data_IF_858511355484
#
_entry.id   IF_858511355484
#
_cell.length_a   1.000
_cell.length_b   1.000
_cell.length_c   1.000
_cell.angle_alpha   90.00
_cell.angle_beta   90.00
_cell.angle_gamma   90.00
#
_symmetry.space_group_name_H-M   'P 1'
#
loop_
_entity.id
_entity.type
_entity.pdbx_description
1 polymer ?
#
# COMPACT_ATOMS: atom_id res chain seq x y z
N UNK A 1 15.77 -1.02 -24.53
CA UNK A 1 17.12 -1.44 -24.54
C UNK A 1 17.90 -2.56 -23.50
N UNK A 2 18.40 -3.99 -23.75
CA UNK A 2 19.50 -4.00 -22.58
C UNK A 2 20.48 -3.44 -22.54
N UNK A 3 21.40 -3.37 -21.59
CA UNK A 3 22.95 -3.18 -21.77
C UNK A 3 23.93 -4.24 -22.80
N UNK A 4 23.41 -5.39 -22.39
CA UNK A 4 23.78 -6.59 -23.68
C UNK A 4 23.49 -6.23 -24.70
N UNK A 5 22.81 -5.70 -24.87
CA UNK A 5 22.18 -4.99 -26.88
C UNK A 5 22.74 -3.72 -27.43
N UNK A 6 22.89 -2.95 -26.08
CA UNK A 6 23.50 -1.75 -26.75
C UNK A 6 25.22 -2.22 -26.69
N UNK A 7 25.86 -2.98 -25.65
CA UNK A 7 27.35 -3.39 -26.01
C UNK A 7 27.51 -4.12 -27.67
N UNK A 8 26.55 -5.32 -27.92
CA UNK A 8 26.79 -5.58 -29.11
C UNK A 8 26.27 -4.92 -29.81
N UNK A 9 25.27 -4.03 -30.31
CA UNK A 9 24.95 -3.23 -31.28
C UNK A 9 26.16 -1.57 -31.87
N UNK A 10 26.93 -1.88 -30.45
CA UNK A 10 27.82 -0.36 -30.90
C UNK A 10 28.92 -0.83 -30.30
N UNK A 11 29.24 -2.16 -30.13
CA UNK A 11 30.95 -2.61 -29.77
C UNK A 11 31.76 -2.01 -28.79
N UNK A 12 30.90 -2.22 -27.73
CA UNK A 12 31.12 -1.15 -26.37
C UNK A 12 31.35 -1.52 -25.12
N UNK A 13 32.13 -2.03 -24.25
CA UNK A 13 32.10 -2.27 -23.42
C UNK A 13 30.86 -2.21 -22.26
N UNK A 14 30.84 -3.73 -21.78
CA UNK A 14 29.17 -3.38 -20.68
C UNK A 14 29.75 -2.75 -19.38
N UNK A 15 31.35 -2.86 -19.45
CA UNK A 15 31.34 -1.66 -17.78
C UNK A 15 31.27 -0.47 -18.58
N UNK A 16 31.85 -0.04 -19.76
CA UNK A 16 31.83 1.41 -19.99
C UNK A 16 29.69 2.06 -20.77
N UNK A 17 29.15 1.05 -20.70
CA UNK A 17 27.39 1.15 -20.82
C UNK A 17 27.41 1.46 -19.21
N UNK A 18 27.81 0.75 -18.36
CA UNK A 18 27.11 0.83 -16.92
C UNK A 18 27.51 1.94 -16.64
N UNK A 19 28.90 2.76 -17.02
CA UNK A 19 29.45 3.89 -16.31
C UNK A 19 28.30 5.22 -17.18
N UNK A 20 28.25 4.76 -18.23
CA UNK A 20 27.60 6.26 -18.72
C UNK A 20 26.16 5.85 -18.52
N UNK A 21 25.19 5.29 -18.13
CA UNK A 21 24.01 5.06 -17.69
C UNK A 21 24.16 5.48 -16.40
N UNK A 22 25.11 4.82 -15.07
CA UNK A 22 25.24 5.83 -14.07
C UNK A 22 25.54 7.10 -13.75
N UNK A 23 25.94 7.25 -14.55
CA UNK A 23 27.05 9.36 -14.82
C UNK A 23 25.39 9.60 -15.19
N UNK A 24 24.50 9.43 -16.71
CA UNK A 24 23.95 10.14 -16.97
C UNK A 24 22.54 9.93 -16.02
N UNK A 25 22.42 8.97 -15.54
CA UNK A 25 21.19 8.45 -14.11
C UNK A 25 21.45 9.83 -12.93
N UNK A 26 22.61 9.64 -12.58
CA UNK A 26 22.93 10.20 -11.40
C UNK A 26 23.16 11.53 -11.56
N UNK A 27 23.61 12.18 -12.71
CA UNK A 27 23.25 13.69 -12.76
C UNK A 27 21.70 13.91 -13.03
N UNK A 28 21.09 13.36 -14.01
CA UNK A 28 19.21 13.62 -13.54
C UNK A 28 18.96 13.29 -12.28
N UNK A 29 19.21 12.43 -11.68
CA UNK A 29 18.77 12.46 -10.17
C UNK A 29 19.43 13.54 -8.82
N UNK A 30 20.75 13.96 -9.17
CA UNK A 30 20.97 14.55 -8.48
C UNK A 30 20.31 16.41 -9.05
N UNK A 31 19.55 16.54 -10.05
CA UNK A 31 18.86 18.09 -10.65
C UNK A 31 17.50 17.39 -9.69
N UNK A 32 17.18 16.16 -9.25
CA UNK A 32 15.70 16.02 -8.42
C UNK A 32 16.29 16.05 -7.34
N UNK A 33 17.67 15.97 -6.67
CA UNK A 33 17.72 16.01 -5.54
C UNK A 33 17.62 17.62 -4.43
N UNK A 34 17.25 17.89 -3.56
CA UNK A 34 16.65 18.92 -3.28
C UNK A 34 15.15 19.74 -3.29
N UNK A 35 14.20 18.67 -4.20
CA UNK A 35 13.26 18.79 -4.45
C UNK A 35 11.76 19.00 -3.09
N UNK A 36 11.10 19.99 -2.99
CA UNK A 36 10.42 20.09 -1.68
C UNK A 36 9.34 18.85 -2.21
N UNK A 37 8.85 19.07 -1.02
CA UNK A 37 8.02 17.54 -0.61
C UNK A 37 7.15 17.63 -1.15
N UNK A 38 6.33 16.91 -2.12
CA UNK A 38 5.04 17.15 -2.82
C UNK A 38 3.59 17.42 -1.76
N UNK A 39 2.56 18.09 -1.67
CA UNK A 39 1.65 18.42 -1.08
C UNK A 39 0.50 17.27 -0.66
N UNK A 40 0.74 16.09 -1.66
CA UNK A 40 0.05 15.07 -1.14
C UNK A 40 0.99 13.97 -1.37
N UNK A 41 1.75 13.37 -0.02
CA UNK A 41 2.76 12.25 -0.10
C UNK A 41 1.89 10.92 0.14
N UNK A 42 2.00 9.66 -0.74
CA UNK A 42 2.14 8.60 -0.31
C UNK A 42 3.34 8.23 0.65
N UNK A 43 2.95 6.97 1.80
CA UNK A 43 4.36 6.34 2.21
C UNK A 43 3.77 4.70 2.22
N UNK A 44 4.42 3.95 1.39
CA UNK A 44 4.55 2.75 1.69
C UNK A 44 5.64 1.94 1.55
N UNK A 45 5.70 0.39 1.94
CA UNK A 45 6.66 -0.35 1.72
C UNK A 45 6.96 -1.23 0.93
N UNK A 46 8.03 -1.65 0.36
CA UNK A 46 8.09 -2.97 -0.35
C UNK A 46 9.24 -3.87 -0.60
N UNK A 47 9.12 -5.00 -0.38
CA UNK A 47 10.55 -5.75 0.14
C UNK A 47 11.24 -5.34 -0.85
N UNK A 48 12.83 -4.78 -0.65
CA UNK A 48 13.69 -5.08 -1.35
C UNK A 48 14.65 -6.19 -1.74
N UNK A 49 15.11 -6.78 -0.52
CA UNK A 49 16.39 -8.08 -1.22
C UNK A 49 16.30 -9.06 0.45
N UNK A 50 16.40 -10.10 0.27
CA UNK A 50 16.54 -11.45 1.60
C UNK A 50 17.59 -10.50 2.56
N UNK A 51 18.69 -9.52 2.04
CA UNK A 51 19.73 -8.91 2.72
C UNK A 51 19.78 -8.02 3.52
N UNK A 52 18.91 -7.19 2.74
CA UNK A 52 18.63 -5.50 3.11
C UNK A 52 17.17 -5.46 3.63
N UNK A 53 16.12 -6.20 3.34
CA UNK A 53 14.68 -6.58 4.09
C UNK A 53 14.14 -5.15 2.87
N UNK A 54 13.44 -4.10 3.55
CA UNK A 54 12.58 -3.44 3.18
C UNK A 54 13.22 -2.22 2.69
N UNK A 55 12.35 -1.15 1.86
CA UNK A 55 12.45 -0.12 1.54
C UNK A 55 10.76 0.68 1.60
N UNK A 56 10.94 1.91 1.64
CA UNK A 56 10.12 3.15 1.76
C UNK A 56 9.97 3.45 0.80
N UNK A 57 8.99 3.65 0.09
CA UNK A 57 8.73 4.37 -1.32
C UNK A 57 7.80 5.55 -0.82
N UNK A 58 8.04 6.27 -1.06
CA UNK A 58 7.40 7.97 -1.12
C UNK A 58 6.81 8.33 -2.46
N UNK A 59 5.36 8.49 -2.92
CA UNK A 59 5.14 9.02 -3.92
C UNK A 59 4.30 10.20 -3.97
N UNK A 60 4.62 10.78 -5.16
CA UNK A 60 3.42 12.41 -5.15
C UNK A 60 2.21 11.92 -5.70
N UNK A 61 1.66 11.82 -4.87
CA UNK A 61 0.20 11.35 -5.19
C UNK A 61 -0.54 12.15 -6.22
N UNK A 62 -0.30 13.34 -6.63
CA UNK A 62 -0.71 14.68 -7.00
C UNK A 62 -0.76 14.32 -8.58
N UNK A 63 0.86 14.18 -8.65
CA UNK A 63 1.09 14.03 -10.14
C UNK A 63 1.72 12.67 -10.54
N UNK A 64 1.37 11.71 -9.54
CA UNK A 64 1.57 10.19 -10.44
C UNK A 64 2.67 9.84 -10.12
N UNK A 65 3.91 10.01 -9.36
CA UNK A 65 5.27 9.75 -9.69
C UNK A 65 5.83 9.52 -8.47
N UNK A 66 6.96 8.65 -8.20
CA UNK A 66 7.59 8.22 -7.02
C UNK A 66 8.39 9.71 -6.72
N UNK A 67 8.52 9.93 -5.61
CA UNK A 67 9.29 11.44 -5.11
C UNK A 67 10.59 10.52 -4.94
N UNK A 68 10.59 9.55 -4.01
CA UNK A 68 11.74 8.91 -3.79
C UNK A 68 11.97 7.11 -3.02
N UNK A 69 12.75 7.26 -2.84
CA UNK A 69 12.67 5.72 -1.91
C UNK A 69 14.25 4.92 -1.31
N UNK A 70 13.56 5.30 -0.45
CA UNK A 70 14.65 5.00 1.10
C UNK A 70 15.08 3.94 1.79
N UNK A 71 16.02 2.81 1.77
CA UNK A 71 16.05 1.84 2.32
C UNK A 71 15.83 2.36 4.02
N UNK A 72 14.98 0.67 4.14
CA UNK A 72 14.65 0.14 5.44
C UNK A 72 13.12 0.90 5.81
N UNK A 73 12.35 1.07 6.96
CA UNK A 73 11.17 0.85 7.15
C UNK A 73 10.84 1.30 8.47
N UNK A 74 11.89 1.22 9.32
CA UNK A 74 12.04 2.38 10.65
C UNK A 74 12.15 3.15 10.99
N UNK A 75 12.00 4.10 12.18
CA UNK A 75 12.20 5.21 12.21
C UNK A 75 13.53 5.74 12.20
N UNK A 76 14.61 4.76 13.05
CA UNK A 76 16.08 4.73 13.08
C UNK A 76 16.43 4.91 11.50
N UNK A 77 16.06 3.90 10.69
CA UNK A 77 16.70 3.99 9.05
C UNK A 77 15.98 5.06 8.55
N UNK A 78 14.78 5.30 8.65
CA UNK A 78 14.69 6.83 8.00
C UNK A 78 14.70 8.63 8.73
N UNK A 79 15.09 8.44 9.90
CA UNK A 79 15.83 9.66 10.66
C UNK A 79 16.85 10.33 9.81
N UNK A 80 17.96 10.02 9.04
CA UNK A 80 18.81 11.00 8.50
C UNK A 80 18.17 11.61 7.44
N UNK A 81 17.49 10.89 6.59
CA UNK A 81 16.81 11.24 4.86
C UNK A 81 15.48 11.90 5.89
N UNK A 82 14.39 11.78 6.44
CA UNK A 82 13.57 12.75 6.97
C UNK A 82 14.08 13.87 7.29
N UNK A 83 15.17 14.24 8.19
CA UNK A 83 15.47 15.46 8.73
C UNK A 83 16.56 16.28 7.28
N UNK A 84 16.58 15.61 6.64
CA UNK A 84 17.26 16.46 5.70
C UNK A 84 16.83 16.76 4.27
N UNK A 85 15.20 16.42 4.31
CA UNK A 85 14.32 16.36 3.39
C UNK A 85 13.54 17.57 3.07
N UNK A 86 13.22 18.44 2.18
CA UNK A 86 12.95 19.66 1.95
C UNK A 86 11.74 20.19 2.15
N UNK A 87 10.93 20.95 2.46
CA UNK A 87 9.55 21.74 2.04
C UNK A 87 8.58 20.04 2.96
N UNK A 88 9.05 19.82 4.36
CA UNK A 88 8.51 18.95 4.48
C UNK A 88 7.51 19.33 5.63
N UNK A 89 7.12 21.20 5.65
CA UNK A 89 6.14 21.91 6.33
C UNK A 89 5.24 22.19 5.15
N UNK A 90 5.59 21.99 3.95
CA UNK A 90 4.33 22.10 2.91
C UNK A 90 3.36 20.63 2.72
N UNK A 91 3.63 19.76 3.12
CA UNK A 91 3.25 18.30 3.29
C UNK A 91 1.83 18.75 3.68
N UNK A 92 0.67 18.53 3.88
CA UNK A 92 -0.66 18.99 3.89
C UNK A 92 -1.70 17.38 4.10
N UNK A 93 -1.20 16.03 3.12
CA UNK A 93 -2.19 15.08 3.30
C UNK A 93 -0.95 14.41 2.99
N UNK A 94 -1.05 13.04 3.78
CA UNK A 94 -0.12 11.85 3.97
C UNK A 94 -0.94 10.68 3.62
N UNK A 95 -1.43 9.80 2.68
CA UNK A 95 -1.79 8.77 3.12
C UNK A 95 -0.72 7.21 2.70
N UNK A 96 -1.49 6.42 3.68
CA UNK A 96 -0.28 5.52 4.25
C UNK A 96 -1.25 4.25 4.77
N UNK A 97 -0.24 3.20 4.81
CA UNK A 97 -1.40 2.11 5.37
C UNK A 97 -1.50 2.29 7.38
N UNK A 98 -2.15 1.38 7.59
CA UNK A 98 -1.97 1.35 9.71
C UNK A 98 -1.34 1.05 10.30
N UNK A 99 0.08 1.38 9.51
CA UNK A 99 1.69 1.42 10.74
C UNK A 99 1.69 2.35 11.44
N UNK A 100 1.87 1.57 12.88
CA UNK A 100 2.39 2.90 14.09
C UNK A 100 3.29 3.41 14.02
N UNK A 101 4.22 2.91 12.95
CA UNK A 101 5.60 3.20 12.57
C UNK A 101 5.23 4.18 11.93
N UNK A 102 4.95 4.63 10.50
CA UNK A 102 4.84 5.14 9.81
C UNK A 102 3.78 6.56 10.46
N UNK A 103 3.14 5.85 11.27
CA UNK A 103 2.00 7.42 12.04
C UNK A 103 2.73 8.51 12.88
N UNK A 104 3.71 7.44 13.36
CA UNK A 104 4.95 8.46 13.97
C UNK A 104 5.80 9.21 13.69
N UNK A 105 6.35 8.53 12.58
CA UNK A 105 6.91 9.75 11.22
C UNK A 105 6.31 10.54 10.90
N UNK A 106 5.14 10.53 10.37
CA UNK A 106 4.43 11.23 9.84
C UNK A 106 4.04 12.54 11.07
N UNK A 107 3.65 12.08 12.02
CA UNK A 107 3.66 12.96 13.00
C UNK A 107 5.07 13.76 13.26
N UNK A 108 5.97 13.13 13.72
CA UNK A 108 7.09 14.44 14.00
C UNK A 108 7.65 14.71 12.91
N UNK A 109 7.76 14.07 11.64
CA UNK A 109 8.28 15.02 10.64
C UNK A 109 7.63 16.06 9.79
N UNK A 110 6.74 15.37 9.62
CA UNK A 110 5.55 16.66 8.71
C UNK A 110 4.71 17.32 9.62
N UNK A 111 4.68 18.19 10.24
CA UNK A 111 3.70 18.82 11.38
C UNK A 111 2.47 19.30 11.37
N UNK A 112 2.39 19.67 9.67
CA UNK A 112 1.45 20.43 8.86
C UNK A 112 0.62 19.22 8.04
N UNK A 113 0.58 17.85 8.33
CA UNK A 113 -0.32 16.66 7.43
C UNK A 113 -0.95 16.78 7.79
N UNK A 114 -1.83 16.32 7.28
CA UNK A 114 -3.41 15.27 8.01
C UNK A 114 -3.01 13.63 7.58
N UNK A 115 -3.10 13.04 8.61
CA UNK A 115 -3.08 11.15 8.03
C UNK A 115 -4.13 10.84 7.24
N UNK A 116 -4.30 10.26 6.05
CA UNK A 116 -4.96 9.71 5.89
C UNK A 116 -5.29 8.16 5.56
N UNK A 117 -5.54 6.95 5.82
CA UNK A 117 -5.67 5.79 6.13
C UNK A 117 -5.81 5.31 4.38
N UNK A 118 -4.83 4.35 3.92
CA UNK A 118 -4.99 3.78 2.94
C UNK A 118 -6.16 3.28 2.76
N UNK A 119 -7.33 2.92 1.90
CA UNK A 119 -8.59 2.22 1.71
C UNK A 119 -8.04 0.75 1.75
N UNK A 120 -7.45 0.33 0.55
CA UNK A 120 -7.12 -0.67 0.56
C UNK A 120 -6.36 -1.68 1.64
N UNK A 121 -5.99 -1.27 2.26
CA UNK A 121 -5.31 -1.74 3.39
C UNK A 121 -5.97 -2.01 4.92
N UNK A 122 -7.23 -0.80 4.99
CA UNK A 122 -8.30 -0.70 5.67
C UNK A 122 -9.06 -2.02 5.32
N UNK A 123 -9.40 -2.29 4.04
CA UNK A 123 -10.18 -3.15 3.63
C UNK A 123 -9.97 -4.93 3.70
N UNK A 124 -8.21 -4.92 3.49
CA UNK A 124 -7.35 -5.99 3.99
C UNK A 124 -7.42 -6.31 4.90
N UNK A 125 -7.04 -5.56 6.13
CA UNK A 125 -7.34 -5.81 7.91
C UNK A 125 -8.52 -6.47 7.63
N UNK A 126 -9.42 -6.08 7.33
CA UNK A 126 -10.74 -6.67 7.87
C UNK A 126 -11.52 -8.31 7.31
N UNK A 127 -10.73 -8.18 6.12
CA UNK A 127 -10.55 -9.61 5.76
C UNK A 127 -9.55 -10.15 6.16
N UNK A 128 -8.20 -9.87 6.78
CA UNK A 128 -7.35 -10.99 7.36
C UNK A 128 -8.11 -11.50 8.47
N UNK A 129 -8.63 -10.37 9.60
CA UNK A 129 -9.40 -10.57 11.09
C UNK A 129 -10.34 -11.84 10.72
N UNK A 130 -11.11 -11.40 9.55
CA UNK A 130 -12.16 -12.51 9.45
C UNK A 130 -11.80 -13.99 8.73
N UNK A 131 -10.66 -13.82 8.18
CA UNK A 131 -10.39 -15.03 7.89
C UNK A 131 -8.96 -15.39 8.86
N UNK A 132 -9.33 -15.49 9.59
CA UNK A 132 -8.91 -15.74 11.31
C UNK A 132 -9.88 -16.47 12.21
N UNK A 133 -11.00 -15.42 12.30
CA UNK A 133 -12.30 -15.78 12.90
C UNK A 133 -12.76 -17.06 12.11
N UNK A 134 -13.08 -17.47 10.66
CA UNK A 134 -12.92 -18.20 10.05
C UNK A 134 -12.49 -20.16 10.73
N UNK A 135 -11.16 -19.46 10.42
CA UNK A 135 -10.05 -20.59 10.97
C UNK A 135 -10.23 -21.02 12.30
N UNK A 136 -10.88 -20.38 13.04
CA UNK A 136 -11.31 -20.23 14.50
C UNK A 136 -12.70 -21.38 14.75
N UNK A 137 -13.78 -20.83 13.76
CA UNK A 137 -14.68 -21.53 13.50
C UNK A 137 -14.95 -22.89 12.75
N UNK A 138 -14.06 -22.81 11.81
CA UNK A 138 -14.08 -24.14 10.59
C UNK A 138 -12.94 -24.29 9.99
N UNK A 139 -11.69 -24.70 10.71
CA UNK A 139 -10.43 -24.95 10.40
C UNK A 139 -10.41 -26.02 9.01
N UNK A 140 -11.61 -26.95 8.87
CA UNK A 140 -11.34 -27.58 7.48
C UNK A 140 -12.18 -26.64 6.43
N UNK A 141 -12.80 -26.44 6.69
CA UNK A 141 -13.40 -25.19 5.59
C UNK A 141 -12.66 -24.39 5.05
N UNK A 142 -11.81 -23.61 5.78
CA UNK A 142 -10.65 -22.54 5.86
C UNK A 142 -9.71 -23.47 4.93
N UNK A 143 -9.35 -24.85 5.29
CA UNK A 143 -8.26 -25.08 3.67
C UNK A 143 -8.69 -25.19 2.52
N UNK A 144 -10.22 -25.20 2.26
CA UNK A 144 -10.62 -25.10 0.92
C UNK A 144 -10.48 -24.47 0.10
N UNK A 145 -9.44 -23.86 -0.88
CA UNK A 145 -9.75 -23.00 -1.92
C UNK A 145 -10.61 -22.68 -2.52
N UNK A 146 -11.56 -23.30 -3.10
CA UNK A 146 -13.04 -22.81 -3.49
C UNK A 146 -13.93 -22.14 -2.33
N UNK A 147 -13.65 -22.45 -1.21
CA UNK A 147 -14.61 -21.56 -0.26
C UNK A 147 -13.49 -20.85 0.06
N UNK A 148 -12.27 -20.61 0.15
CA UNK A 148 -11.55 -19.53 0.44
C UNK A 148 -11.84 -18.39 -0.42
N UNK A 149 -12.01 -19.27 -1.82
CA UNK A 149 -11.92 -18.04 -2.82
C UNK A 149 -13.28 -17.00 -2.90
N UNK A 150 -14.75 -17.75 -2.37
CA UNK A 150 -15.90 -17.28 -2.41
C UNK A 150 -15.71 -16.35 -0.96
N UNK A 151 -15.06 -16.79 -0.01
CA UNK A 151 -15.57 -15.88 1.43
C UNK A 151 -14.82 -15.18 1.44
N UNK A 152 -13.74 -14.44 0.27
CA UNK A 152 -13.06 -13.28 -0.17
C UNK A 152 -13.21 -12.33 -0.67
N UNK A 153 -14.18 -12.30 -1.61
CA UNK A 153 -14.69 -11.47 -2.71
C UNK A 153 -15.52 -11.21 -1.61
N UNK A 154 -16.09 -9.86 -2.57
CA UNK A 154 -16.92 -8.86 -1.95
C UNK A 154 -18.65 -9.97 -2.86
N UNK A 155 -19.33 -10.20 -2.22
CA UNK A 155 -20.61 -11.24 -2.38
C UNK A 155 -21.43 -10.69 -3.76
N UNK A 156 -21.44 -9.12 -3.80
CA UNK A 156 -21.86 -8.18 -5.30
C UNK A 156 -21.25 -8.72 -6.67
N UNK A 157 -19.99 -9.40 -6.14
CA UNK A 157 -19.03 -10.22 -7.44
C UNK A 157 -19.64 -11.26 -7.60
N UNK A 158 -20.06 -12.31 -7.10
CA UNK A 158 -20.41 -13.49 -7.21
C UNK A 158 -21.37 -14.05 -8.17
N UNK A 159 -21.13 -14.82 -9.29
CA UNK A 159 -22.27 -15.54 -9.75
C UNK A 159 -23.43 -16.44 -8.85
N UNK A 160 -24.38 -16.20 -9.88
CA UNK A 160 -25.66 -17.13 -9.02
C UNK A 160 -25.38 -18.43 -8.90
N UNK A 161 -24.63 -19.05 -8.97
CA UNK A 161 -23.99 -20.54 -8.70
C UNK A 161 -22.96 -20.46 -7.47
N UNK A 162 -22.22 -19.28 -7.68
CA UNK A 162 -21.08 -19.27 -6.59
C UNK A 162 -22.13 -18.58 -5.01
N UNK A 163 -23.07 -17.96 -5.55
CA UNK A 163 -23.84 -17.45 -3.90
C UNK A 163 -24.35 -18.82 -3.33
N UNK A 164 -25.03 -19.56 -4.75
CA UNK A 164 -25.89 -20.17 -3.84
C UNK A 164 -25.05 -21.44 -3.10
N UNK A 165 -23.79 -21.92 -3.56
CA UNK A 165 -22.74 -22.83 -3.09
C UNK A 165 -22.23 -22.31 -1.31
N UNK A 166 -22.05 -20.78 -1.54
CA UNK A 166 -22.07 -20.20 -0.47
C UNK A 166 -22.58 -20.24 0.66
N UNK A 167 -24.15 -19.84 0.45
CA UNK A 167 -25.25 -19.66 1.38
C UNK A 167 -25.63 -21.81 1.85
N UNK A 168 -25.21 -22.41 0.84
CA UNK A 168 -25.31 -23.72 1.68
C UNK A 168 -24.15 -24.02 2.39
N UNK A 169 -22.94 -23.46 2.37
CA UNK A 169 -21.80 -23.56 3.11
C UNK A 169 -22.50 -22.96 4.38
N UNK A 170 -22.60 -21.57 4.25
CA UNK A 170 -22.95 -20.81 5.38
C UNK A 170 -24.38 -21.13 6.36
N UNK A 171 -25.24 -21.69 5.58
CA UNK A 171 -26.31 -22.39 6.62
C UNK A 171 -26.17 -23.10 7.59
N UNK A 172 -25.42 -23.87 7.22
CA UNK A 172 -24.76 -25.17 8.57
C UNK A 172 -23.68 -24.71 9.84
N UNK A 173 -23.51 -23.25 9.51
CA UNK A 173 -22.68 -22.42 10.46
C UNK A 173 -23.07 -20.95 10.72
N UNK A 174 -23.93 -21.05 11.64
CA UNK A 174 -25.29 -19.56 11.83
C UNK A 174 -24.02 -18.21 12.05
N UNK A 175 -22.94 -19.17 13.46
CA UNK A 175 -22.02 -17.83 13.63
C UNK A 175 -21.00 -17.19 12.34
N UNK A 176 -20.75 -17.71 11.56
CA UNK A 176 -20.04 -17.98 10.94
C UNK A 176 -20.36 -17.10 9.50
N UNK A 177 -22.09 -17.79 9.41
CA UNK A 177 -22.59 -16.63 8.73
C UNK A 177 -22.83 -15.64 9.15
N UNK A 178 -23.14 -15.10 10.28
CA UNK A 178 -23.65 -13.51 10.75
C UNK A 178 -22.13 -13.19 10.93
N UNK A 179 -20.80 -13.60 10.78
CA UNK A 179 -19.48 -13.18 10.76
C UNK A 179 -19.14 -12.82 9.43
N UNK A 180 -19.74 -13.61 8.55
CA UNK A 180 -19.46 -13.05 7.16
C UNK A 180 -20.26 -11.69 6.74
N UNK A 181 -21.71 -11.66 7.25
CA UNK A 181 -22.90 -10.62 6.76
C UNK A 181 -21.84 -9.06 7.41
N UNK A 182 -21.56 -9.24 8.51
CA UNK A 182 -20.82 -8.24 9.10
C UNK A 182 -19.69 -7.81 8.54
N UNK A 183 -18.51 -8.79 8.08
CA UNK A 183 -17.82 -8.23 6.86
C UNK A 183 -18.11 -7.44 5.55
N UNK A 184 -19.21 -8.42 5.56
CA UNK A 184 -19.70 -7.41 3.91
C UNK A 184 -20.25 -6.55 3.98
N UNK A 185 -20.44 -6.15 5.27
CA UNK A 185 -21.46 -4.64 5.32
C UNK A 185 -20.54 -4.13 5.14
N UNK A 186 -19.26 -4.31 6.43
CA UNK A 186 -17.99 -2.95 6.11
C UNK A 186 -17.63 -3.38 5.41
N UNK A 187 -17.30 -3.73 4.84
CA UNK A 187 -16.42 -4.14 3.40
C UNK A 187 -17.53 -3.06 2.59
N UNK A 188 -18.51 -2.95 2.29
CA UNK A 188 -19.53 -2.11 1.62
C UNK A 188 -19.45 -1.07 1.94
N UNK A 189 -19.62 -1.24 3.28
CA UNK A 189 -19.69 0.65 3.39
C UNK A 189 -18.24 1.24 3.25
N UNK A 190 -16.79 0.45 3.63
CA UNK A 190 -15.99 0.88 3.51
C UNK A 190 -15.48 1.69 2.06
N UNK A 191 -15.83 0.77 0.82
CA UNK A 191 -15.32 0.71 -0.29
C UNK A 191 -16.43 2.11 -1.10
N UNK A 192 -17.47 2.25 -0.35
CA UNK A 192 -18.55 3.49 -0.91
C UNK A 192 -17.66 4.95 -1.11
N UNK A 193 -17.15 5.11 -2.17
CA UNK A 193 -16.71 6.24 -2.57
C UNK A 193 -17.82 7.82 -2.88
N UNK A 194 -19.17 7.26 -2.60
CA UNK A 194 -20.32 8.76 -2.19
C UNK A 194 -20.99 9.22 -1.57
N UNK A 195 -19.96 8.77 -0.16
CA UNK A 195 -20.32 9.06 1.18
C UNK A 195 -19.76 10.41 1.68
N UNK A 196 -19.90 10.90 2.09
CA UNK A 196 -19.44 12.06 2.99
C UNK A 196 -18.78 11.65 3.89
N UNK A 197 -17.59 12.62 4.63
CA UNK A 197 -16.79 12.12 5.50
C UNK A 197 -17.71 12.12 6.61
N UNK A 198 -18.75 13.41 7.17
CA UNK A 198 -19.31 13.41 8.35
C UNK A 198 -20.31 11.87 8.82
N UNK A 199 -21.06 11.30 7.68
CA UNK A 199 -21.23 10.37 7.82
C UNK A 199 -20.69 9.02 7.78
N UNK A 200 -20.18 8.98 7.56
CA UNK A 200 -18.64 8.00 7.40
C UNK A 200 -18.03 8.25 9.34
N UNK A 201 -18.28 9.75 10.12
CA UNK A 201 -17.89 9.48 11.16
C UNK A 201 -18.71 8.86 12.40
N UNK A 202 -20.15 9.21 11.76
CA UNK A 202 -21.20 8.86 12.04
C UNK A 202 -21.27 7.47 12.28
N UNK A 203 -21.20 6.58 11.00
CA UNK A 203 -21.49 5.15 11.11
C UNK A 203 -20.22 4.49 11.38
N UNK A 204 -19.66 4.26 11.15
CA UNK A 204 -18.17 3.42 11.75
C UNK A 204 -18.06 3.14 12.93
N UNK A 205 -18.84 4.69 13.88
CA UNK A 205 -18.23 3.46 15.19
C UNK A 205 -19.60 2.80 15.30
N UNK A 206 -20.62 2.76 14.94
CA UNK A 206 -21.86 1.58 15.03
C UNK A 206 -21.32 0.35 14.56
N UNK A 207 -20.45 0.43 13.42
CA UNK A 207 -19.84 -1.22 12.99
C UNK A 207 -19.18 -1.79 13.88
N UNK A 208 -18.41 -0.67 14.27
CA UNK A 208 -17.08 -1.30 15.38
C UNK A 208 -17.94 -1.48 16.41
N UNK A 209 -19.09 -1.23 17.21
CA UNK A 209 -20.31 -1.25 18.46
C UNK A 209 -20.41 -2.71 18.00
N UNK A 210 -21.10 -3.11 16.71
CA UNK A 210 -21.39 -4.62 16.53
C UNK A 210 -20.38 -5.68 16.41
N UNK A 211 -19.22 -5.44 15.73
CA UNK A 211 -17.99 -6.08 15.78
C UNK A 211 -17.46 -6.37 17.03
N UNK A 212 -17.73 -5.36 17.88
CA UNK A 212 -17.04 -5.38 19.51
C UNK A 212 -17.87 -6.43 20.11
N UNK A 213 -19.30 -6.82 19.94
CA UNK A 213 -20.27 -7.91 20.32
C UNK A 213 -19.88 -9.22 20.16
N UNK A 214 -19.09 -9.44 19.22
CA UNK A 214 -18.06 -10.75 18.85
C UNK A 214 -17.36 -10.91 19.60
N UNK A 215 -17.27 -11.92 20.88
CA UNK A 215 -16.65 -12.37 21.67
C UNK A 215 -15.10 -12.41 21.46
N UNK A 216 -14.70 -12.78 20.53
CA UNK A 216 -13.42 -13.21 19.21
C UNK A 216 -12.33 -12.55 19.49
N UNK A 217 -11.43 -13.29 20.04
CA UNK A 217 -9.90 -12.60 19.92
C UNK A 217 -9.92 -11.28 18.48
N UNK A 218 -9.94 -12.38 17.73
CA UNK A 218 -9.92 -11.57 16.20
C UNK A 218 -10.90 -10.04 16.08
N UNK A 219 -11.94 -10.53 16.43
CA UNK A 219 -12.81 -9.49 16.04
C UNK A 219 -12.55 -8.11 17.05
N UNK A 220 -12.06 -8.30 18.41
CA UNK A 220 -12.08 -7.30 19.39
C UNK A 220 -10.56 -6.67 18.62
N UNK A 221 -9.19 -7.51 18.35
CA UNK A 221 -8.61 -6.53 18.24
C UNK A 221 -8.98 -5.84 16.35
N UNK A 222 -9.30 -6.54 15.80
CA UNK A 222 -10.23 -5.51 14.69
C UNK A 222 -10.69 -4.39 15.02
N UNK A 223 -11.52 -4.73 15.98
CA UNK A 223 -12.28 -3.27 16.10
C UNK A 223 -11.26 -1.91 17.24
N UNK A 224 -10.47 -2.44 18.19
CA UNK A 224 -9.33 -2.10 18.82
C UNK A 224 -8.73 -0.91 17.16
N UNK A 225 -7.92 -1.51 16.82
CA UNK A 225 -7.32 -0.97 15.40
C UNK A 225 -8.28 -0.18 14.43
N UNK A 226 -9.68 -0.41 14.34
CA UNK A 226 -10.18 0.51 13.52
C UNK A 226 -10.47 1.81 14.36
N UNK A 227 -10.13 1.44 15.88
CA UNK A 227 -10.68 2.26 16.55
C UNK A 227 -9.51 3.29 16.61
N UNK A 228 -8.42 3.34 16.83
CA UNK A 228 -7.23 3.97 16.98
C UNK A 228 -7.12 4.70 15.39
N UNK A 229 -7.55 3.96 14.49
CA UNK A 229 -7.59 4.49 13.08
C UNK A 229 -8.66 5.24 12.70
N UNK A 230 -9.70 5.66 13.79
CA UNK A 230 -10.77 6.34 13.27
C UNK A 230 -11.05 7.45 12.68
N UNK A 231 -10.25 8.49 12.86
CA UNK A 231 -10.05 9.70 11.93
C UNK A 231 -9.32 9.64 10.94
N UNK A 232 -8.02 8.87 10.67
CA UNK A 232 -7.62 8.77 9.11
C UNK A 232 -8.19 8.00 8.57
N UNK A 233 -9.50 7.11 9.06
CA UNK A 233 -10.38 6.28 8.12
C UNK A 233 -10.97 7.15 7.68
N UNK A 234 -11.89 8.07 8.03
CA UNK A 234 -13.05 8.88 7.99
C UNK A 234 -12.50 9.60 6.89
N UNK A 235 -10.97 9.87 7.16
CA UNK A 235 -10.42 11.33 6.33
C UNK A 235 -10.80 11.14 4.72
N UNK A 236 -10.14 9.07 4.45
CA UNK A 236 -10.62 8.84 3.50
C UNK A 236 -11.88 9.15 2.37
N UNK A 237 -13.21 9.64 2.37
CA UNK A 237 -13.85 10.17 2.16
C UNK A 237 -13.84 11.58 1.79
N UNK A 238 -13.27 12.32 2.55
CA UNK A 238 -12.76 13.69 2.08
C UNK A 238 -11.40 13.86 1.04
N UNK A 239 -10.60 12.77 1.18
CA UNK A 239 -9.69 13.04 0.24
C UNK A 239 -9.79 11.69 -0.87
N UNK A 240 -10.15 12.11 -1.98
CA UNK A 240 -10.49 10.60 -2.70
C UNK A 240 -9.44 9.94 -3.53
N UNK A 241 -7.79 10.42 -3.21
CA UNK A 241 -6.60 10.39 -3.59
C UNK A 241 -6.13 8.88 -2.76
N UNK A 242 -6.28 7.78 -3.47
CA UNK A 242 -5.50 6.29 -2.60
C UNK A 242 -4.34 6.40 -2.91
N UNK A 243 -3.78 5.00 -2.17
CA UNK A 243 -2.39 4.80 -2.06
C UNK A 243 -2.37 3.81 -3.29
N UNK A 244 -3.00 3.37 -4.22
CA UNK A 244 -3.17 2.33 -5.62
C UNK A 244 -2.59 2.94 -6.36
N UNK A 245 -2.19 3.96 -6.63
CA UNK A 245 -1.06 5.11 -7.38
C UNK A 245 0.32 3.93 -6.72
N UNK A 246 0.68 3.87 -5.45
CA UNK A 246 1.96 3.52 -5.15
C UNK A 246 1.80 1.54 -4.97
N UNK A 247 0.29 1.00 -5.28
CA UNK A 247 0.98 -0.25 -5.89
C UNK A 247 0.78 -0.49 -6.98
N UNK A 248 0.77 0.46 -7.82
CA UNK A 248 1.02 0.38 -8.97
C UNK A 248 2.51 0.20 -9.55
N UNK A 249 3.12 1.25 -8.64
CA UNK A 249 4.22 2.08 -9.18
C UNK A 249 5.35 0.16 -8.12
N UNK A 250 4.79 -0.27 -7.07
CA UNK A 250 5.49 -1.46 -6.51
C UNK A 250 5.02 -3.15 -7.84
N UNK A 251 3.85 -2.88 -8.39
CA UNK A 251 4.15 -3.53 -9.97
C UNK A 251 4.93 -3.19 -10.84
N UNK A 252 5.19 -1.99 -11.13
CA UNK A 252 6.57 -1.24 -11.97
C UNK A 252 7.80 -1.65 -11.13
N UNK A 253 7.73 -1.50 -9.76
CA UNK A 253 9.14 -1.51 -9.54
C UNK A 253 9.46 -3.17 -9.23
N UNK A 254 8.69 -4.02 -9.03
CA UNK A 254 8.95 -5.52 -8.57
C UNK A 254 9.13 -6.09 -10.19
N UNK A 255 8.39 -5.88 -11.85
CA UNK A 255 8.91 -5.47 -12.87
C UNK A 255 10.28 -5.53 -12.71
N UNK A 256 10.61 -3.81 -12.91
CA UNK A 256 12.43 -3.85 -13.11
C UNK A 256 13.07 -4.63 -12.18
N UNK A 257 12.93 -5.22 -11.06
CA UNK A 257 13.62 -6.17 -10.11
C UNK A 257 13.57 -7.60 -11.14
N UNK A 258 12.57 -8.11 -10.95
CA UNK A 258 12.39 -9.29 -12.39
C UNK A 258 13.48 -8.80 -13.74
N UNK A 259 13.29 -8.27 -13.96
CA UNK A 259 13.88 -7.79 -15.31
C UNK A 259 15.26 -7.71 -15.33
N UNK A 260 15.71 -7.13 -14.35
CA UNK A 260 17.15 -7.22 -13.97
C UNK A 260 17.73 -8.28 -13.52
N UNK A 261 16.87 -9.37 -12.48
CA UNK A 261 17.58 -10.45 -11.95
C UNK A 261 17.82 -10.26 -10.54
N UNK A 262 16.99 -8.94 -10.09
CA UNK A 262 17.56 -8.64 -8.68
C UNK A 262 18.45 -7.81 -8.36
N UNK A 263 18.62 -6.61 -7.70
CA UNK A 263 19.67 -5.62 -7.37
C UNK A 263 20.63 -6.41 -5.86
N UNK A 264 22.05 -5.52 -6.10
CA UNK A 264 22.93 -5.93 -5.29
C UNK A 264 23.09 -4.71 -4.71
N UNK A 265 22.72 -3.28 -5.42
CA UNK A 265 23.31 -2.30 -4.67
C UNK A 265 22.04 -1.24 -4.95
N UNK A 266 21.30 -0.76 -3.63
CA UNK A 266 20.45 -0.15 -3.46
C UNK A 266 20.39 1.15 -4.13
N UNK A 267 21.60 2.25 -4.03
CA UNK A 267 21.56 3.17 -5.21
C UNK A 267 21.21 3.05 -6.80
N UNK A 268 21.84 1.97 -6.77
CA UNK A 268 21.45 1.38 -8.28
C UNK A 268 20.05 1.19 -8.67
N UNK A 269 19.70 0.42 -7.78
CA UNK A 269 17.69 0.38 -7.64
C UNK A 269 17.34 1.75 -7.74
N UNK A 270 17.55 2.92 -6.53
CA UNK A 270 16.78 3.62 -6.45
C UNK A 270 17.00 4.39 -7.50
N UNK A 271 18.17 4.70 -8.03
CA UNK A 271 18.20 5.36 -9.94
C UNK A 271 17.48 4.64 -10.88
N UNK A 272 17.43 3.74 -10.55
CA UNK A 272 15.98 2.79 -11.83
C UNK A 272 14.99 3.13 -11.76
N UNK A 273 14.58 3.12 -10.38
CA UNK A 273 13.19 3.62 -9.84
C UNK A 273 12.80 4.88 -10.23
N UNK A 274 13.71 5.98 -9.92
CA UNK A 274 13.47 7.24 -10.09
C UNK A 274 13.26 7.05 -11.14
N UNK A 275 14.18 7.24 -12.24
CA UNK A 275 14.20 7.04 -13.49
C UNK A 275 13.41 6.46 -14.57
N UNK A 276 12.17 5.57 -14.05
CA UNK A 276 11.27 5.06 -14.65
C UNK A 276 9.83 5.59 -14.29
N UNK A 277 10.22 5.82 -13.04
CA UNK A 277 8.59 6.16 -12.09
C UNK A 277 8.84 7.49 -11.63
N UNK A 278 10.06 8.64 -11.39
CA UNK A 278 10.04 9.67 -10.61
C UNK A 278 10.28 10.58 -12.06
N UNK A 279 10.13 10.17 -13.18
CA UNK A 279 10.31 11.35 -14.17
C UNK A 279 8.94 11.90 -15.06
N UNK A 280 9.29 13.15 -15.74
CA UNK A 280 8.08 13.59 -16.80
C UNK A 280 8.13 12.93 -17.78
N UNK A 281 9.34 13.21 -18.81
CA UNK A 281 9.62 12.72 -19.88
C UNK A 281 9.99 12.02 -20.84
N UNK A 282 11.14 11.59 -20.73
CA UNK A 282 12.03 10.60 -21.65
C UNK A 282 12.28 9.43 -21.48
N UNK A 283 12.18 8.30 -20.68
CA UNK A 283 12.24 7.10 -20.73
C UNK A 283 11.14 6.44 -21.11
N UNK A 284 10.07 6.63 -21.57
CA UNK A 284 8.68 5.96 -21.37
C UNK A 284 8.39 5.95 -23.00
N UNK A 285 9.59 5.67 -24.09
CA UNK A 285 9.12 6.21 -25.11
C UNK A 285 10.61 5.67 -26.10
N UNK A 286 11.21 4.51 -25.16
CA UNK A 286 12.38 3.62 -25.95
C UNK A 286 11.58 2.14 -25.62
#
# INVERSE_FOLDING_TARGET
>A
VSQRQLTRTHRIGSATVERWYQSFIGQRVSELSGRQCPQVLGIDEHFFSRKKGYATTLVDLKHHKVFDVVLGRSEASLRSYLKRLPGREHVRVIVMDLSETYRRIAQQYFPNAMIVADRFHVVRLVNQHFLKLWQQHDPEGRKNRGLLSLMRRHHWKLSSVQKQRLRQYLAQEPVLQALYFAKQQLNGFLVMKSMKAKRAKQMLPKFLALIRQFEHSPAKALAATLTSWLEPIVRMWRFTKSNGITEGFHTKVEMLSRRAYGFRNFENYRMRVLAQCGWNDVINRV
#
